data_IF_745806741779
#
_entry.id   IF_745806741779
#
_cell.length_a   1.000
_cell.length_b   1.000
_cell.length_c   1.000
_cell.angle_alpha   90.00
_cell.angle_beta   90.00
_cell.angle_gamma   90.00
#
_symmetry.space_group_name_H-M   'P 1'
#
loop_
_entity.id
_entity.type
_entity.pdbx_description
1 polymer ?
#
# COMPACT_ATOMS: atom_id res chain seq x y z
N UNK A 1 63.09 7.34 2.08
CA UNK A 1 62.29 7.87 2.65
C UNK A 1 61.48 6.77 2.50
N UNK A 2 60.88 6.92 4.05
CA UNK A 2 59.31 5.77 3.70
C UNK A 2 57.95 6.68 3.93
N UNK A 3 57.44 6.48 3.14
CA UNK A 3 56.00 7.06 3.26
C UNK A 3 55.25 6.55 4.66
N UNK A 4 54.36 7.29 5.17
CA UNK A 4 53.58 6.84 6.06
C UNK A 4 51.88 6.63 5.80
N UNK A 5 51.32 5.42 6.17
CA UNK A 5 50.07 4.88 5.76
C UNK A 5 49.38 5.17 6.16
N UNK A 6 48.20 6.00 5.49
CA UNK A 6 46.93 6.80 6.50
C UNK A 6 46.53 5.53 7.03
N UNK A 7 45.91 5.22 8.06
CA UNK A 7 44.33 4.39 8.50
C UNK A 7 43.45 4.38 7.45
N UNK A 8 42.60 3.61 7.75
CA UNK A 8 41.54 3.38 7.22
C UNK A 8 40.17 3.95 7.71
N UNK A 9 39.86 4.88 7.22
CA UNK A 9 38.31 5.87 7.58
C UNK A 9 37.46 4.60 8.51
N UNK A 10 37.00 4.55 9.72
CA UNK A 10 36.64 4.07 10.27
C UNK A 10 34.77 4.55 9.34
N UNK A 11 34.34 3.34 8.71
CA UNK A 11 32.92 2.96 8.23
C UNK A 11 31.64 3.86 9.39
N UNK A 12 31.70 4.91 10.06
CA UNK A 12 30.79 5.04 10.87
C UNK A 12 28.77 4.48 9.96
N UNK A 13 28.54 3.77 10.55
CA UNK A 13 27.31 3.44 10.25
C UNK A 13 26.17 4.15 10.42
N UNK A 14 25.90 5.52 9.68
CA UNK A 14 24.87 6.57 9.63
C UNK A 14 23.68 6.23 10.14
N UNK A 15 23.05 6.71 11.24
CA UNK A 15 21.70 6.44 12.05
C UNK A 15 20.42 6.21 10.62
N UNK A 16 19.73 5.58 10.68
CA UNK A 16 18.79 5.83 9.27
C UNK A 16 18.07 7.17 9.17
N UNK A 17 17.93 7.19 7.85
CA UNK A 17 17.92 8.60 7.36
C UNK A 17 16.63 9.57 8.22
N UNK A 18 16.20 10.11 8.34
CA UNK A 18 14.79 11.03 8.92
C UNK A 18 13.58 10.46 8.03
N UNK A 19 13.49 10.21 6.98
CA UNK A 19 12.68 9.83 6.28
C UNK A 19 12.26 8.36 6.97
N UNK A 20 13.14 7.11 7.28
CA UNK A 20 13.16 6.01 7.48
C UNK A 20 12.64 5.94 8.86
N UNK A 21 13.50 6.87 10.02
CA UNK A 21 12.57 6.93 10.80
C UNK A 21 10.91 7.46 11.25
N UNK A 22 10.52 8.43 9.97
CA UNK A 22 9.11 8.53 10.48
C UNK A 22 8.66 7.60 10.11
N UNK A 23 8.40 6.59 8.79
CA UNK A 23 8.05 5.45 8.24
C UNK A 23 7.64 4.32 9.44
N UNK A 24 9.07 4.36 10.29
CA UNK A 24 8.88 2.98 11.05
C UNK A 24 8.29 3.68 12.43
N UNK A 25 8.21 4.93 12.79
CA UNK A 25 7.12 5.25 13.89
C UNK A 25 5.74 4.91 13.23
N UNK A 26 5.53 5.41 12.28
CA UNK A 26 4.06 5.51 11.76
C UNK A 26 3.79 3.97 11.46
N UNK A 27 5.08 3.08 11.18
CA UNK A 27 4.27 1.58 11.18
C UNK A 27 4.27 0.99 12.31
N UNK A 28 4.93 1.25 13.71
CA UNK A 28 4.76 0.54 15.15
C UNK A 28 3.52 1.15 15.78
N UNK A 29 2.82 2.47 15.48
CA UNK A 29 1.75 3.07 15.61
C UNK A 29 0.44 2.69 15.37
N UNK A 30 0.42 2.12 13.84
CA UNK A 30 -0.38 1.47 12.86
C UNK A 30 -0.18 0.35 13.54
N UNK A 31 0.50 -1.04 13.69
CA UNK A 31 0.49 -1.89 14.24
C UNK A 31 -0.07 -1.81 16.01
N UNK A 32 -0.09 -1.14 16.70
CA UNK A 32 -0.38 -0.71 18.42
C UNK A 32 -2.01 -0.36 17.90
N UNK A 33 -2.29 -0.02 17.32
CA UNK A 33 -4.00 0.72 16.68
C UNK A 33 -5.16 -0.50 17.33
N UNK A 34 -5.90 0.04 17.88
CA UNK A 34 -7.34 -0.45 18.28
C UNK A 34 -8.30 0.33 17.96
N UNK A 35 -7.91 1.63 17.53
CA UNK A 35 -8.92 2.67 17.61
C UNK A 35 -10.49 1.83 16.96
N UNK A 36 -10.79 0.93 16.17
CA UNK A 36 -11.76 0.60 15.65
C UNK A 36 -12.76 -0.85 15.94
N UNK A 37 -13.42 -0.64 17.36
CA UNK A 37 -13.97 -2.11 17.88
C UNK A 37 -14.43 -3.17 16.55
N UNK A 38 -15.07 -2.85 15.99
CA UNK A 38 -15.47 -3.89 15.20
C UNK A 38 -14.68 -4.50 14.13
N UNK A 39 -13.32 -3.79 13.75
CA UNK A 39 -12.31 -4.32 13.14
C UNK A 39 -11.24 -4.84 13.70
N UNK A 40 -11.30 -4.77 14.79
CA UNK A 40 -10.60 -5.08 16.40
C UNK A 40 -10.49 -6.75 16.40
N UNK A 41 -12.03 -6.90 16.78
CA UNK A 41 -12.89 -8.11 16.79
C UNK A 41 -12.86 -9.35 15.63
N UNK A 42 -12.66 -8.34 14.60
CA UNK A 42 -13.18 -9.38 13.66
C UNK A 42 -11.66 -9.87 12.69
N UNK A 43 -10.54 -8.99 13.06
CA UNK A 43 -9.51 -9.23 12.45
C UNK A 43 -8.96 -10.33 13.09
N UNK A 44 -8.77 -10.17 14.72
CA UNK A 44 -8.58 -11.20 15.54
C UNK A 44 -8.98 -12.74 15.52
N UNK A 45 -10.68 -12.49 15.21
CA UNK A 45 -11.39 -13.48 15.26
C UNK A 45 -10.99 -14.54 14.04
N UNK A 46 -11.02 -13.57 13.13
CA UNK A 46 -10.23 -14.14 11.94
C UNK A 46 -8.84 -14.79 12.45
N UNK A 47 -8.19 -14.08 12.88
CA UNK A 47 -6.88 -14.83 13.49
C UNK A 47 -6.81 -16.30 14.03
N UNK A 48 -7.35 -16.14 14.78
CA UNK A 48 -7.82 -17.67 15.70
C UNK A 48 -8.35 -18.07 14.94
N UNK A 49 -9.85 -18.34 14.13
CA UNK A 49 -10.21 -19.06 13.79
C UNK A 49 -9.73 -20.09 12.70
N UNK A 50 -8.85 -18.94 11.81
CA UNK A 50 -8.35 -19.26 10.58
C UNK A 50 -8.79 -20.05 9.51
N UNK A 51 -8.16 -19.97 8.08
CA UNK A 51 -9.30 -20.57 7.11
C UNK A 51 -8.34 -22.00 6.94
N UNK A 52 -8.94 -23.30 7.31
CA UNK A 52 -8.64 -25.03 6.69
C UNK A 52 -7.29 -25.00 6.41
N UNK A 53 -6.88 -23.99 5.05
CA UNK A 53 -6.32 -23.83 3.88
C UNK A 53 -4.78 -23.21 4.69
N UNK A 54 -4.87 -22.85 5.93
CA UNK A 54 -3.97 -21.89 6.48
C UNK A 54 -3.67 -22.18 8.21
N UNK A 55 -4.51 -23.53 8.30
CA UNK A 55 -4.55 -23.29 9.95
C UNK A 55 -3.37 -23.50 10.76
N UNK A 56 -1.90 -24.37 9.80
CA UNK A 56 -0.95 -24.28 10.62
C UNK A 56 0.23 -23.35 10.66
N UNK A 57 -0.23 -21.70 9.83
CA UNK A 57 0.39 -20.56 9.42
C UNK A 57 0.24 -19.54 11.08
N UNK A 58 0.71 -19.19 11.55
CA UNK A 58 0.33 -17.75 12.52
C UNK A 58 0.01 -16.63 11.86
N UNK A 59 -1.18 -16.28 11.69
CA UNK A 59 -1.45 -14.86 11.30
C UNK A 59 -1.27 -13.48 11.86
N UNK A 60 -1.26 -12.27 11.01
CA UNK A 60 -0.71 -11.42 11.89
C UNK A 60 -1.86 -10.80 12.72
N UNK A 61 -2.73 -10.52 12.18
CA UNK A 61 -4.48 -10.88 13.29
C UNK A 61 -4.05 -9.05 13.69
N UNK A 62 -3.48 -7.84 13.16
CA UNK A 62 -3.36 -6.35 14.05
C UNK A 62 -2.95 -5.68 12.46
N UNK A 63 -3.29 -4.19 12.65
CA UNK A 63 -3.39 -3.61 11.65
C UNK A 63 -2.24 -3.95 10.78
N UNK A 64 -2.57 -3.39 9.49
CA UNK A 64 -1.02 -3.49 8.29
C UNK A 64 -0.67 -2.24 7.90
N UNK A 65 0.39 -1.80 8.13
CA UNK A 65 1.21 -0.50 7.73
C UNK A 65 1.52 -0.88 6.04
N UNK A 66 1.71 0.36 5.78
CA UNK A 66 2.02 0.20 4.46
C UNK A 66 3.34 -0.13 4.46
N UNK A 67 4.33 0.19 3.32
CA UNK A 67 4.93 -0.90 2.79
C UNK A 67 5.93 -0.14 1.38
N UNK A 68 7.06 -0.20 1.22
CA UNK A 68 7.86 0.17 0.15
C UNK A 68 8.79 1.21 0.12
N UNK A 69 9.45 1.91 -1.00
CA UNK A 69 10.31 2.82 -1.01
C UNK A 69 9.67 3.42 -0.14
N UNK A 70 10.63 4.72 0.57
CA UNK A 70 10.57 5.52 1.66
C UNK A 70 10.60 6.87 0.56
N UNK A 71 10.81 6.81 -0.26
CA UNK A 71 11.68 7.84 -1.67
C UNK A 71 10.53 8.08 -2.99
N UNK A 72 9.26 7.39 -2.87
CA UNK A 72 8.50 6.73 -3.40
C UNK A 72 7.60 7.64 -4.25
N UNK A 73 7.44 7.55 -5.17
CA UNK A 73 7.14 8.69 -6.39
C UNK A 73 5.62 8.33 -6.73
N UNK A 74 5.49 7.40 -6.27
CA UNK A 74 3.79 6.74 -6.42
C UNK A 74 3.57 6.05 -5.79
N UNK A 75 2.08 6.50 -4.71
CA UNK A 75 1.04 5.34 -3.85
C UNK A 75 0.69 5.17 -4.40
N UNK A 76 0.35 3.29 -4.33
CA UNK A 76 -0.40 2.77 -4.31
C UNK A 76 -1.64 2.95 -3.36
N UNK A 77 -2.88 3.28 -3.06
CA UNK A 77 -3.67 2.87 -2.17
C UNK A 77 -5.17 2.04 -2.39
N UNK A 78 -5.11 0.82 -1.48
CA UNK A 78 -6.19 -0.06 -1.92
C UNK A 78 -7.68 0.77 -0.75
N UNK A 79 -8.35 -0.02 -0.74
CA UNK A 79 -9.51 0.00 0.57
C UNK A 79 -8.85 -0.62 1.85
N UNK A 80 -8.63 -1.70 2.07
CA UNK A 80 -8.11 -2.38 3.26
C UNK A 80 -7.99 -3.68 3.41
N UNK A 81 -6.83 -4.34 3.91
CA UNK A 81 -6.53 -5.94 4.20
C UNK A 81 -7.57 -6.56 4.08
N UNK A 82 -7.37 -7.66 2.97
CA UNK A 82 -8.25 -8.87 3.26
C UNK A 82 -8.22 -9.91 4.40
N UNK A 83 -9.24 -10.49 4.61
CA UNK A 83 -9.54 -11.48 5.86
C UNK A 83 -8.26 -12.30 6.48
N UNK A 84 -7.72 -12.58 4.78
CA UNK A 84 -6.79 -13.95 4.93
C UNK A 84 -5.50 -13.62 3.70
N UNK A 85 -5.46 -12.43 3.44
CA UNK A 85 -4.43 -11.73 2.44
C UNK A 85 -3.69 -10.96 4.10
N UNK A 86 -3.60 -9.96 3.81
CA UNK A 86 -2.58 -9.24 4.55
C UNK A 86 -3.07 -9.03 5.88
N UNK A 87 -4.31 -9.59 6.51
CA UNK A 87 -4.48 -9.99 7.56
C UNK A 87 -3.81 -11.30 8.14
N UNK A 88 -3.37 -11.56 7.56
CA UNK A 88 -2.52 -13.65 7.49
C UNK A 88 -1.51 -12.50 7.35
N UNK A 89 -0.88 -12.43 6.65
CA UNK A 89 0.70 -12.16 6.07
C UNK A 89 1.72 -11.24 6.57
N UNK A 90 0.18 -10.14 7.33
CA UNK A 90 1.13 -8.74 7.45
C UNK A 90 1.81 -7.92 6.99
N UNK A 91 1.41 -7.61 5.57
CA UNK A 91 2.03 -6.96 4.71
C UNK A 91 0.76 -6.61 3.45
N UNK A 92 0.44 -5.61 3.17
CA UNK A 92 -0.30 -5.15 1.71
C UNK A 92 -0.39 -5.81 1.05
N UNK A 93 -1.78 -6.00 0.43
CA UNK A 93 -2.14 -7.30 -1.09
C UNK A 93 -1.24 -8.55 -1.20
N UNK A 94 -0.71 -9.09 -0.15
CA UNK A 94 0.12 -9.99 0.23
C UNK A 94 -0.87 -11.40 0.35
N UNK A 95 -0.43 -12.32 -0.03
CA UNK A 95 -0.75 -13.93 0.07
C UNK A 95 -2.53 -13.70 -0.48
N UNK A 96 -3.54 -13.34 -1.20
CA UNK A 96 -4.37 -13.46 -1.79
C UNK A 96 -4.41 -13.06 -3.13
N UNK A 97 -5.09 -13.11 -3.89
CA UNK A 97 -5.52 -13.02 -5.17
C UNK A 97 -5.16 -11.25 -5.92
N UNK A 98 -5.50 -10.62 -5.14
CA UNK A 98 -5.74 -9.07 -5.76
C UNK A 98 -4.54 -8.61 -5.33
N UNK A 99 -3.47 -9.61 -4.14
CA UNK A 99 -1.58 -9.21 -4.88
C UNK A 99 -1.02 -10.16 -5.71
N UNK A 100 -1.52 -10.81 -6.38
CA UNK A 100 -0.70 -11.58 -7.34
C UNK A 100 -0.98 -10.95 -8.48
N UNK A 101 -2.30 -10.20 -8.92
CA UNK A 101 -2.49 -9.09 -9.89
C UNK A 101 -2.14 -7.65 -9.63
N UNK A 102 -1.93 -7.26 -8.61
CA UNK A 102 -1.06 -6.15 -8.35
C UNK A 102 0.28 -6.56 -8.78
N UNK A 103 0.97 -6.72 -8.04
CA UNK A 103 2.53 -7.26 -7.42
C UNK A 103 3.08 -7.64 -9.04
N UNK A 104 2.05 -8.67 -9.87
CA UNK A 104 2.50 -8.80 -11.50
C UNK A 104 2.26 -7.34 -12.09
N UNK A 105 1.93 -7.01 -11.97
CA UNK A 105 1.60 -5.58 -12.91
C UNK A 105 2.28 -4.50 -12.52
N UNK A 106 2.84 -4.50 -11.15
CA UNK A 106 3.56 -3.41 -10.56
C UNK A 106 5.15 -3.84 -11.02
N UNK A 107 5.48 -5.18 -11.28
CA UNK A 107 6.41 -5.77 -11.61
C UNK A 107 6.93 -5.50 -13.19
N UNK A 108 6.06 -5.49 -14.20
CA UNK A 108 6.09 -5.44 -15.10
C UNK A 108 6.53 -4.41 -15.92
N UNK A 109 5.77 -3.54 -14.92
CA UNK A 109 6.32 -1.69 -15.00
C UNK A 109 7.33 -1.23 -13.99
N UNK A 110 8.37 -2.10 -13.61
CA UNK A 110 9.62 -1.89 -12.74
C UNK A 110 9.29 -1.11 -11.24
N UNK A 111 8.07 -1.12 -10.78
CA UNK A 111 8.27 -0.98 -9.78
C UNK A 111 8.64 -2.35 -8.76
N UNK A 112 8.50 -3.05 -8.53
CA UNK A 112 8.77 -4.64 -7.84
C UNK A 112 9.67 -5.15 -8.55
N UNK A 113 10.61 -5.73 -7.62
CA UNK A 113 11.77 -6.72 -8.08
C UNK A 113 11.11 -8.21 -8.41
N UNK A 114 9.67 -8.60 -8.10
CA UNK A 114 9.01 -9.94 -8.11
C UNK A 114 8.04 -9.95 -8.34
N UNK A 115 7.39 -11.10 -9.26
CA UNK A 115 5.87 -10.76 -9.60
C UNK A 115 5.13 -11.16 -8.36
N UNK A 116 5.64 -12.07 -7.31
CA UNK A 116 4.98 -12.51 -6.16
C UNK A 116 5.07 -12.07 -5.27
N UNK A 117 3.64 -12.16 -4.26
CA UNK A 117 3.97 -11.39 -2.58
C UNK A 117 3.00 -12.63 -1.87
N UNK A 118 4.18 -13.05 -1.35
CA UNK A 118 3.20 -14.43 -0.61
C UNK A 118 3.35 -14.43 0.67
N UNK A 119 4.50 -13.92 1.27
CA UNK A 119 5.00 -13.50 2.81
C UNK A 119 5.49 -12.58 3.12
N UNK A 120 5.62 -11.86 4.34
CA UNK A 120 6.46 -10.59 4.77
C UNK A 120 7.68 -10.33 4.34
N UNK A 121 8.53 -11.97 4.26
CA UNK A 121 9.64 -12.23 4.88
C UNK A 121 10.12 -12.86 2.94
N UNK A 122 9.30 -12.33 2.06
CA UNK A 122 9.69 -13.12 0.76
C UNK A 122 10.51 -12.57 0.13
N UNK A 123 10.94 -11.19 0.40
CA UNK A 123 12.05 -10.44 -0.22
C UNK A 123 11.87 -9.71 -1.32
N UNK A 124 10.34 -9.34 -1.52
CA UNK A 124 9.49 -8.56 -1.92
C UNK A 124 10.28 -6.75 -1.63
N UNK A 125 10.28 -6.23 -3.09
CA UNK A 125 11.03 -4.93 -2.55
C UNK A 125 10.51 -3.91 -3.65
N UNK A 126 9.78 -2.63 -3.65
CA UNK A 126 9.41 -1.65 -4.66
C UNK A 126 10.22 -0.90 -4.15
N UNK A 127 10.46 0.02 -5.77
CA UNK A 127 11.12 0.85 -6.11
C UNK A 127 10.73 1.96 -6.60
N UNK A 128 10.74 3.03 -5.60
CA UNK A 128 9.77 4.28 -6.65
C UNK A 128 8.38 4.09 -6.33
N UNK A 129 7.90 3.33 -5.57
CA UNK A 129 6.50 2.99 -4.91
C UNK A 129 6.63 2.85 -3.70
N UNK A 130 4.93 2.82 -3.18
CA UNK A 130 4.76 2.43 -1.54
C UNK A 130 3.19 2.12 -2.04
N UNK A 131 3.14 1.11 -1.05
CA UNK A 131 1.51 0.50 -1.15
C UNK A 131 0.78 0.27 0.30
N UNK A 132 -0.38 0.75 0.50
CA UNK A 132 -0.98 1.20 1.50
C UNK A 132 -2.58 0.79 1.45
N UNK A 133 -3.31 1.38 2.06
CA UNK A 133 -4.48 0.92 1.98
C UNK A 133 -5.49 2.50 2.90
N UNK A 134 -6.75 2.70 2.81
CA UNK A 134 -7.17 3.83 3.37
C UNK A 134 -7.59 3.00 4.59
N UNK A 135 -8.07 2.33 4.95
CA UNK A 135 -8.40 1.74 6.23
C UNK A 135 -7.03 0.54 6.55
N UNK A 136 -6.27 0.54 7.27
CA UNK A 136 -5.62 -0.18 8.08
C UNK A 136 -5.80 -1.33 8.19
N UNK A 137 -6.95 -1.86 8.99
CA UNK A 137 -7.31 -3.65 9.43
C UNK A 137 -8.25 -4.29 8.60
N UNK A 138 -8.92 -5.27 8.69
CA UNK A 138 -9.74 -5.91 7.92
C UNK A 138 -10.47 -5.99 8.28
N UNK A 139 -11.99 -5.38 7.23
CA UNK A 139 -13.19 -5.56 7.96
C UNK A 139 -14.26 -6.52 7.26
N UNK A 140 -15.02 -6.92 7.88
CA UNK A 140 -15.96 -7.69 7.46
C UNK A 140 -16.63 -7.82 5.80
N UNK A 141 -16.89 -8.77 5.55
CA UNK A 141 -17.22 -8.75 3.88
C UNK A 141 -16.73 -7.74 3.12
N UNK A 142 -15.17 -7.22 3.31
CA UNK A 142 -14.04 -6.09 2.86
C UNK A 142 -15.37 -5.34 2.50
N UNK A 143 -15.94 -4.59 3.86
CA UNK A 143 -16.62 -3.26 3.79
C UNK A 143 -16.77 -2.59 4.69
N UNK A 144 -15.54 -1.35 5.44
CA UNK A 144 -15.10 -0.19 5.69
C UNK A 144 -16.32 0.10 6.14
N UNK A 145 -16.61 0.97 6.96
CA UNK A 145 -17.47 2.04 7.41
C UNK A 145 -16.60 3.56 7.02
N UNK A 146 -17.55 4.38 6.14
CA UNK A 146 -16.71 5.63 6.27
C UNK A 146 -16.10 6.03 7.73
N UNK A 147 -16.73 5.84 8.69
CA UNK A 147 -16.06 6.00 10.28
C UNK A 147 -14.70 5.08 10.17
N UNK A 148 -14.78 4.01 9.71
CA UNK A 148 -13.38 3.29 9.85
C UNK A 148 -11.99 4.37 9.64
N UNK A 149 -12.87 4.10 8.22
CA UNK A 149 -11.86 5.55 7.10
C UNK A 149 -11.17 6.29 8.02
N UNK A 150 -12.19 7.58 8.33
CA UNK A 150 -12.03 8.48 8.98
C UNK A 150 -11.03 8.31 10.28
N UNK A 151 -11.33 7.58 11.15
CA UNK A 151 -10.72 6.65 12.18
C UNK A 151 -8.61 6.55 11.79
N UNK A 152 -8.63 6.04 10.31
CA UNK A 152 -7.08 5.13 9.91
C UNK A 152 -6.79 6.59 9.51
N UNK A 153 -7.67 7.82 8.79
CA UNK A 153 -7.17 8.79 8.28
C UNK A 153 -5.80 9.47 8.82
N UNK A 154 -5.75 9.81 10.12
CA UNK A 154 -4.38 10.03 10.49
C UNK A 154 -3.24 9.38 9.98
N UNK A 155 -3.14 8.10 10.12
CA UNK A 155 -2.06 6.99 9.32
C UNK A 155 -1.77 7.43 8.22
N UNK A 156 -2.85 7.32 7.57
CA UNK A 156 -2.76 7.81 5.83
C UNK A 156 -2.38 9.18 5.42
N UNK A 157 -2.20 10.28 6.34
CA UNK A 157 -1.91 11.27 5.98
C UNK A 157 -0.53 11.60 6.45
N UNK A 158 -0.16 10.61 7.47
CA UNK A 158 1.47 10.85 8.51
C UNK A 158 2.01 9.86 7.22
N UNK A 159 1.41 9.13 6.55
CA UNK A 159 2.25 8.03 5.34
C UNK A 159 2.61 9.55 4.23
N UNK A 160 1.70 9.95 3.34
CA UNK A 160 1.74 11.14 2.39
C UNK A 160 2.55 12.03 2.94
N UNK A 161 2.62 12.65 4.04
CA UNK A 161 3.80 13.70 4.60
C UNK A 161 4.75 13.13 4.65
N UNK A 162 5.54 12.23 5.14
CA UNK A 162 6.45 11.23 4.71
C UNK A 162 7.12 11.26 3.16
N UNK A 163 6.28 10.94 2.32
CA UNK A 163 6.32 10.64 0.88
C UNK A 163 6.84 11.85 0.42
N UNK A 164 7.48 12.86 1.06
CA UNK A 164 8.01 14.40 -0.03
C UNK A 164 8.13 14.24 -1.04
N UNK A 165 8.53 13.06 -2.00
CA UNK A 165 8.82 13.02 -3.98
C UNK A 165 6.82 12.66 -4.45
N UNK A 166 5.73 12.30 -3.59
CA UNK A 166 4.98 11.91 -4.06
C UNK A 166 4.70 12.55 -5.44
N UNK A 167 4.05 12.45 -6.40
CA UNK A 167 3.60 12.97 -7.49
C UNK A 167 2.36 12.60 -8.11
N UNK A 168 2.33 10.88 -7.63
CA UNK A 168 1.19 9.95 -8.75
C UNK A 168 0.64 8.90 -7.77
N UNK A 169 -1.22 9.08 -7.15
CA UNK A 169 -2.03 8.01 -6.37
C UNK A 169 -2.41 7.07 -7.55
N UNK A 170 -2.30 5.54 -7.34
CA UNK A 170 -3.08 4.71 -8.17
C UNK A 170 -4.05 4.46 -6.92
N UNK A 171 -5.08 4.78 -7.27
CA UNK A 171 -6.39 4.75 -6.52
C UNK A 171 -6.99 2.98 -7.03
N UNK A 172 -7.02 2.02 -6.25
CA UNK A 172 -7.72 0.85 -6.76
C UNK A 172 -9.17 0.65 -5.65
N UNK A 173 -10.20 1.31 -6.51
CA UNK A 173 -11.32 1.27 -6.40
C UNK A 173 -11.81 2.56 -6.30
N UNK A 174 -13.31 2.52 -5.99
CA UNK A 174 -13.87 4.08 -5.61
C UNK A 174 -13.73 4.20 -4.49
N UNK A 175 -13.65 3.54 -3.50
CA UNK A 175 -13.49 3.87 -2.33
C UNK A 175 -11.69 4.06 -1.74
N UNK A 176 -11.29 4.34 -2.27
CA UNK A 176 -9.54 4.51 -1.78
C UNK A 176 -9.54 5.41 -3.37
N UNK A 177 -10.47 5.79 -4.01
CA UNK A 177 -10.40 6.99 -4.90
C UNK A 177 -10.76 8.24 -3.66
N UNK A 178 -12.22 7.77 -3.37
CA UNK A 178 -12.88 8.52 -2.47
C UNK A 178 -11.89 9.10 -1.27
N UNK A 179 -11.13 8.28 -0.79
CA UNK A 179 -10.03 8.77 0.37
C UNK A 179 -9.21 9.42 -0.03
N UNK A 180 -8.33 9.34 -1.45
CA UNK A 180 -7.40 10.26 -2.00
C UNK A 180 -8.09 11.25 -2.28
N UNK A 181 -9.46 11.62 -3.02
CA UNK A 181 -10.25 13.29 -3.18
C UNK A 181 -10.31 14.22 -1.79
N UNK A 182 -10.60 12.98 -0.50
CA UNK A 182 -10.19 13.85 0.50
C UNK A 182 -8.96 14.34 1.12
N UNK A 183 -7.92 13.66 1.23
CA UNK A 183 -6.28 13.86 1.02
C UNK A 183 -6.03 15.19 0.27
N UNK A 184 -6.54 14.75 -0.96
CA UNK A 184 -5.57 15.61 -2.04
C UNK A 184 -6.94 16.69 -2.04
N UNK A 185 -7.74 17.39 -1.45
CA UNK A 185 -8.74 18.13 -1.11
C UNK A 185 -9.15 18.60 -2.82
N UNK A 186 -9.50 17.40 -3.87
CA UNK A 186 -10.72 16.90 -4.78
C UNK A 186 -11.70 17.80 -5.04
N UNK A 187 -12.08 18.63 -5.05
CA UNK A 187 -14.00 19.39 -4.99
C UNK A 187 -14.10 20.08 -6.46
N UNK A 188 -14.92 19.96 -7.02
CA UNK A 188 -15.86 18.76 -6.85
C UNK A 188 -15.43 17.02 -7.78
N UNK A 189 -15.46 16.40 -6.50
CA UNK A 189 -14.92 15.06 -7.12
C UNK A 189 -15.41 14.65 -8.10
N UNK A 190 -14.49 14.43 -9.43
CA UNK A 190 -15.01 13.34 -10.25
C UNK A 190 -15.42 12.73 -10.65
N UNK A 191 -16.19 11.44 -11.26
CA UNK A 191 -16.93 10.27 -11.31
C UNK A 191 -15.47 9.47 -11.14
N UNK A 192 -15.87 8.39 -10.22
CA UNK A 192 -15.11 7.07 -10.50
C UNK A 192 -14.95 6.27 -12.00
N UNK A 193 -14.12 6.35 -12.53
CA UNK A 193 -13.79 5.01 -13.50
C UNK A 193 -12.39 4.62 -13.70
N UNK A 194 -12.23 3.38 -14.06
CA UNK A 194 -10.92 2.84 -14.45
C UNK A 194 -10.33 3.81 -15.93
N UNK A 195 -8.99 3.81 -15.77
CA UNK A 195 -8.27 5.07 -16.17
C UNK A 195 -8.83 6.30 -16.53
N UNK A 196 -9.57 6.72 -15.13
CA UNK A 196 -9.54 8.05 -15.07
C UNK A 196 -8.53 8.94 -14.63
N UNK A 197 -7.87 10.26 -15.06
CA UNK A 197 -7.00 10.45 -14.49
C UNK A 197 -7.54 12.10 -14.11
N UNK A 198 -7.14 12.52 -12.61
CA UNK A 198 -7.43 13.54 -12.02
C UNK A 198 -6.13 14.13 -11.34
N UNK A 199 -6.40 15.44 -12.07
CA UNK A 199 -5.25 16.05 -11.16
C UNK A 199 -5.37 17.39 -9.84
N UNK A 200 -5.09 17.12 -8.83
CA UNK A 200 -5.46 17.42 -7.70
C UNK A 200 -4.27 18.56 -7.58
N UNK A 201 -4.66 19.72 -6.41
CA UNK A 201 -4.32 20.50 -6.09
C UNK A 201 -2.94 20.24 -5.54
N UNK A 202 -1.73 21.33 -5.84
CA UNK A 202 -0.05 20.87 -5.56
C UNK A 202 0.58 20.12 -6.48
N UNK A 203 -0.34 19.66 -7.82
CA UNK A 203 0.51 19.17 -8.98
C UNK A 203 0.59 17.61 -9.08
N UNK A 204 -0.31 16.39 -7.89
CA UNK A 204 -0.57 15.59 -7.39
C UNK A 204 -1.37 14.32 -9.17
N UNK A 205 -1.04 13.92 -9.06
CA UNK A 205 -2.41 13.65 -10.12
C UNK A 205 -3.00 12.12 -9.26
N UNK A 206 -4.09 11.96 -9.29
CA UNK A 206 -4.60 10.24 -8.89
C UNK A 206 -5.40 9.64 -10.65
N UNK A 207 -4.87 8.39 -10.12
CA UNK A 207 -5.17 7.53 -11.69
C UNK A 207 -5.84 6.48 -10.91
N UNK A 208 -7.29 6.35 -11.69
CA UNK A 208 -8.24 5.75 -10.94
C UNK A 208 -7.95 3.78 -11.40
N UNK A 209 -8.28 2.44 -10.81
CA UNK A 209 -7.93 1.58 -11.29
C UNK A 209 -9.23 1.20 -10.82
N UNK A 210 -9.84 0.14 -11.45
CA UNK A 210 -11.07 -0.71 -10.86
C UNK A 210 -9.92 -1.87 -9.64
N UNK A 211 -10.52 -2.41 -8.54
CA UNK A 211 -9.85 -2.96 -7.93
C UNK A 211 -9.77 -4.62 -8.36
N UNK A 212 -8.14 -4.90 -8.10
CA UNK A 212 -7.81 -6.33 -8.27
C UNK A 212 -8.60 -7.16 -8.04
N UNK A 213 -9.40 -7.24 -7.31
CA UNK A 213 -10.69 -8.36 -6.71
C UNK A 213 -11.06 -9.49 -7.64
N UNK A 214 -11.29 -10.79 -6.95
CA UNK A 214 -11.08 -11.90 -7.46
C UNK A 214 -12.40 -11.72 -8.60
N UNK A 215 -13.56 -11.22 -7.87
CA UNK A 215 -15.03 -10.34 -8.93
C UNK A 215 -14.68 -9.99 -9.79
N UNK A 216 -13.92 -8.55 -9.78
CA UNK A 216 -13.94 -7.54 -10.55
C UNK A 216 -12.42 -8.56 -11.97
N UNK A 217 -11.92 -9.43 -11.42
CA UNK A 217 -11.15 -9.75 -12.85
C UNK A 217 -11.24 -11.70 -13.21
N UNK A 218 -12.47 -12.17 -12.12
CA UNK A 218 -13.33 -13.30 -12.75
C UNK A 218 -14.37 -12.68 -14.05
N UNK A 219 -14.79 -11.80 -13.87
CA UNK A 219 -15.76 -11.19 -14.72
C UNK A 219 -15.30 -10.16 -15.94
N UNK A 220 -14.29 -10.09 -15.63
CA UNK A 220 -13.61 -9.43 -17.17
C UNK A 220 -13.41 -8.09 -16.74
N UNK A 221 -14.43 -7.44 -15.85
CA UNK A 221 -14.60 -6.02 -15.40
C UNK A 221 -13.13 -5.16 -15.54
N UNK A 222 -12.05 -6.09 -14.73
CA UNK A 222 -10.72 -5.98 -14.90
C UNK A 222 -9.79 -6.90 -15.74
N UNK A 223 -8.96 -6.57 -16.42
CA UNK A 223 -8.02 -7.23 -17.13
C UNK A 223 -6.60 -7.36 -17.08
N UNK A 224 -5.78 -8.04 -17.69
CA UNK A 224 -4.41 -7.83 -16.87
C UNK A 224 -3.76 -6.76 -17.90
N UNK A 225 -4.07 -6.45 -19.30
CA UNK A 225 -4.23 -4.92 -20.04
C UNK A 225 -4.51 -4.03 -19.64
N UNK A 226 -5.24 -3.84 -18.26
CA UNK A 226 -6.39 -2.85 -18.13
C UNK A 226 -5.29 -2.21 -16.96
N UNK A 227 -4.96 -3.30 -15.83
CA UNK A 227 -3.91 -2.75 -14.80
C UNK A 227 -2.72 -2.19 -15.44
N UNK A 228 -2.09 -3.19 -15.93
CA UNK A 228 -0.61 -3.07 -17.08
C UNK A 228 -0.42 -1.48 -17.09
N UNK A 229 -1.73 -1.35 -17.95
CA UNK A 229 -1.83 0.15 -19.02
C UNK A 229 -1.80 1.41 -17.43
N UNK A 230 -2.61 0.56 -16.45
CA UNK A 230 -2.35 1.93 -15.10
C UNK A 230 -0.87 2.32 -14.83
N UNK A 231 -0.61 1.31 -14.17
CA UNK A 231 1.06 1.61 -13.76
C UNK A 231 2.27 1.75 -15.16
N UNK A 232 2.02 1.59 -15.88
CA UNK A 232 2.59 2.51 -17.05
C UNK A 232 2.47 3.71 -17.11
N UNK A 233 1.18 4.02 -17.48
CA UNK A 233 0.67 5.63 -17.70
C UNK A 233 1.34 6.13 -15.82
N UNK A 234 1.29 5.42 -14.80
CA UNK A 234 1.69 6.29 -13.60
C UNK A 234 2.89 6.43 -13.23
N UNK A 235 3.92 5.54 -14.35
CA UNK A 235 5.36 5.87 -14.14
C UNK A 235 5.52 6.74 -15.05
N UNK A 236 5.03 7.31 -16.46
CA UNK A 236 5.21 8.45 -17.18
C UNK A 236 4.84 9.95 -16.61
N UNK A 237 4.14 9.79 -16.07
CA UNK A 237 3.46 10.57 -15.06
C UNK A 237 4.61 11.17 -14.04
N UNK A 238 5.24 10.22 -13.67
CA UNK A 238 6.51 10.56 -12.23
C UNK A 238 7.75 11.65 -13.07
N UNK A 239 7.89 11.17 -14.37
CA UNK A 239 8.81 11.78 -15.05
C UNK A 239 8.68 13.25 -15.91
N UNK A 240 7.46 13.03 -16.08
CA UNK A 240 7.13 15.21 -16.57
C UNK A 240 6.87 15.59 -14.96
#
# INVERSE_FOLDING_TARGET
MAVPSRPPRSVHVGSPRPRARAFSSIHDDVCGCRACPRLVAWREDVARQRRAAFVDETYWGRPVPGFGDPNASILVLGLAPAAHGANRTGRMFTGDRSGDWLYRAMYKAGLANQVESLHASDGLKLTGAWVTSAVKCAPPDNKPSNEERDECRPFLRRELEALVGLRVVVCLGAFAYEAACSEFEVKPRPKFGHGVEVTAPGGFVLVCSFHPSQQNTFTGKLTEPMIDAVFTRARALTRD
#
